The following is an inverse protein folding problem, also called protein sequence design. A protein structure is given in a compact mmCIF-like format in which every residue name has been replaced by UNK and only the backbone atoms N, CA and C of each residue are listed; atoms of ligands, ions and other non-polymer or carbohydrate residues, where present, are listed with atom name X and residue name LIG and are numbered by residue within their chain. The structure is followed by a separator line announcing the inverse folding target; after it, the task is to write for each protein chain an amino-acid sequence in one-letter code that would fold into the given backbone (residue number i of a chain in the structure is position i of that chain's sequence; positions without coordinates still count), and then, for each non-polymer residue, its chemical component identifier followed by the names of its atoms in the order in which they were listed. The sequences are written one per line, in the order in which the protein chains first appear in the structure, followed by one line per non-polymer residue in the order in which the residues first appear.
data_IF_125104355533
#
_entry.id   IF_125104355533
#
_cell.length_a   1.000
_cell.length_b   1.000
_cell.length_c   1.000
_cell.angle_alpha   90.00
_cell.angle_beta   90.00
_cell.angle_gamma   90.00
#
_symmetry.space_group_name_H-M   'P 1'
#
loop_
_entity.id
_entity.type
_entity.pdbx_description
1 polymer ?
#
# COMPACT_ATOMS: atom_id res chain seq x y z
N UNK A 1 -23.29 25.70 5.40
CA UNK A 1 -22.51 24.28 4.52
C UNK A 1 -21.16 24.52 5.34
N UNK A 2 -20.47 24.14 6.40
CA UNK A 2 -19.51 24.38 6.71
C UNK A 2 -17.94 24.16 5.81
N UNK A 3 -17.41 25.16 5.47
CA UNK A 3 -16.26 24.73 4.77
C UNK A 3 -15.08 24.45 5.36
N UNK A 4 -14.96 22.97 5.17
CA UNK A 4 -14.34 22.41 6.36
C UNK A 4 -12.99 22.73 4.70
N UNK A 5 -12.55 23.93 4.62
CA UNK A 5 -11.15 24.03 4.09
C UNK A 5 -9.90 23.41 4.75
N UNK A 6 -10.25 21.90 4.91
CA UNK A 6 -9.59 21.31 4.92
C UNK A 6 -7.78 21.74 4.09
N UNK A 7 -6.84 21.08 4.68
CA UNK A 7 -4.81 20.78 4.15
C UNK A 7 -5.22 19.24 4.25
N UNK A 8 -4.51 18.67 2.97
CA UNK A 8 -4.24 17.60 2.79
C UNK A 8 -3.80 17.22 4.29
N UNK A 9 -4.28 15.84 4.88
CA UNK A 9 -3.40 15.16 6.05
C UNK A 9 -1.87 15.32 5.56
N UNK A 10 -1.47 15.03 4.39
CA UNK A 10 -0.02 14.61 3.86
C UNK A 10 1.20 15.72 3.56
N UNK A 11 0.49 16.10 2.30
CA UNK A 11 0.93 17.15 2.03
C UNK A 11 0.96 18.58 2.50
N UNK A 12 0.14 18.62 3.02
CA UNK A 12 -0.66 19.88 3.50
C UNK A 12 -1.36 21.33 2.62
N UNK A 13 -1.74 20.89 1.23
CA UNK A 13 -1.88 21.31 0.44
C UNK A 13 -3.64 21.53 0.61
N UNK A 14 -3.87 23.12 0.46
CA UNK A 14 -5.16 23.84 0.14
C UNK A 14 -5.74 23.77 -0.67
N UNK A 15 -6.80 24.34 -0.42
CA UNK A 15 -7.90 24.86 -1.74
C UNK A 15 -7.66 23.61 -3.06
N UNK A 16 -7.50 22.52 -2.62
CA UNK A 16 -7.92 21.45 -3.64
C UNK A 16 -9.06 19.98 -2.98
N UNK A 17 -9.94 19.60 -3.95
CA UNK A 17 -10.67 18.82 -3.69
C UNK A 17 -9.87 17.51 -2.73
N UNK A 18 -10.61 17.27 -1.39
CA UNK A 18 -10.02 16.22 -0.67
C UNK A 18 -10.75 15.38 -0.27
N UNK A 19 -10.34 13.83 -0.28
CA UNK A 19 -10.69 12.74 -0.29
C UNK A 19 -10.95 11.88 0.66
N UNK A 20 -11.35 11.57 1.34
CA UNK A 20 -11.84 10.98 2.67
C UNK A 20 -11.72 9.51 2.10
N UNK A 21 -10.07 8.75 2.70
CA UNK A 21 -9.68 7.53 2.68
C UNK A 21 -10.32 6.20 3.38
N UNK A 22 -11.53 5.73 2.53
CA UNK A 22 -11.93 4.46 3.10
C UNK A 22 -11.71 3.29 3.21
N UNK A 23 -11.14 2.43 4.33
CA UNK A 23 -10.21 0.98 4.16
C UNK A 23 -11.33 0.15 3.14
N UNK A 24 -12.06 -0.31 2.91
CA UNK A 24 -12.72 -0.85 2.02
C UNK A 24 -12.17 -2.37 2.21
N UNK A 25 -11.37 -2.83 1.11
CA UNK A 25 -10.67 -4.05 1.67
C UNK A 25 -9.11 -4.00 1.23
N UNK A 26 -8.62 -5.19 1.83
CA UNK A 26 -7.28 -5.28 1.21
C UNK A 26 -6.77 -5.57 0.00
N UNK A 27 -5.41 -5.84 -0.07
CA UNK A 27 -4.80 -6.26 -1.80
C UNK A 27 -5.33 -7.27 -1.84
N UNK A 28 -5.74 -8.48 -0.96
CA UNK A 28 -6.10 -9.66 -1.22
C UNK A 28 -7.97 -9.85 -1.05
N UNK A 29 -8.13 -9.08 -0.87
CA UNK A 29 -9.98 -8.63 -1.12
C UNK A 29 -10.66 -8.85 0.32
N UNK A 30 -9.57 -9.13 1.35
CA UNK A 30 -10.20 -8.83 2.82
C UNK A 30 -10.42 -8.08 3.30
N UNK A 31 -11.56 -7.77 4.49
CA UNK A 31 -12.41 -6.80 4.50
C UNK A 31 -11.18 -6.42 5.76
N UNK A 32 -10.40 -4.94 5.56
CA UNK A 32 -9.79 -4.58 6.76
C UNK A 32 -10.74 -4.41 7.97
N UNK A 33 -10.42 -5.41 9.20
CA UNK A 33 -11.56 -5.76 10.19
C UNK A 33 -10.57 -4.56 11.89
N UNK A 34 -10.98 -4.89 12.76
CA UNK A 34 -10.48 -4.04 14.47
C UNK A 34 -8.86 -4.26 14.00
N UNK A 35 -8.17 -5.13 13.73
CA UNK A 35 -6.68 -5.63 13.46
C UNK A 35 -5.70 -5.07 12.60
N UNK A 36 -6.45 -4.70 11.77
CA UNK A 36 -5.90 -3.35 10.84
C UNK A 36 -5.45 -2.73 11.64
N UNK A 37 -3.91 -1.38 11.18
CA UNK A 37 -3.01 -0.88 11.74
C UNK A 37 -4.24 0.47 12.32
N UNK A 38 -3.91 0.98 13.80
CA UNK A 38 -4.15 1.91 14.07
C UNK A 38 -4.67 3.31 12.97
N UNK A 39 -3.37 3.58 12.30
CA UNK A 39 -2.91 4.46 11.26
C UNK A 39 -4.34 4.36 10.31
N UNK A 40 -4.96 3.57 9.85
CA UNK A 40 -5.96 2.96 8.80
C UNK A 40 -7.21 3.92 9.66
N UNK A 41 -7.98 3.77 11.28
CA UNK A 41 -8.99 3.54 11.72
C UNK A 41 -9.44 5.18 12.29
N UNK A 42 -8.78 6.11 11.56
CA UNK A 42 -8.94 7.62 11.78
C UNK A 42 -9.37 7.82 10.67
N UNK A 43 -10.44 8.81 10.25
CA UNK A 43 -10.64 9.16 8.86
C UNK A 43 -9.58 10.96 8.19
N UNK A 44 -8.70 10.10 7.73
CA UNK A 44 -8.00 11.19 7.04
C UNK A 44 -8.18 11.75 5.49
N UNK A 45 -8.40 13.03 5.21
CA UNK A 45 -8.51 13.60 4.15
C UNK A 45 -7.29 13.82 2.85
N UNK A 46 -7.26 13.49 2.24
CA UNK A 46 -6.01 13.44 1.23
C UNK A 46 -6.18 13.89 -0.41
N UNK A 47 -5.16 14.45 -0.47
CA UNK A 47 -5.31 15.55 -1.99
C UNK A 47 -5.48 14.13 -2.69
N UNK A 48 -5.83 14.19 -4.42
CA UNK A 48 -5.88 13.48 -5.26
C UNK A 48 -4.47 12.18 -5.32
N UNK A 49 -3.74 13.17 -5.60
CA UNK A 49 -2.10 12.39 -5.32
C UNK A 49 -1.52 11.68 -4.22
N UNK A 50 -1.86 12.02 -3.22
CA UNK A 50 -1.61 11.85 -1.87
C UNK A 50 -2.79 10.54 -1.28
N UNK A 51 -3.75 10.34 -1.98
CA UNK A 51 -4.70 9.38 -2.19
C UNK A 51 -4.15 7.84 -2.58
N UNK A 52 -3.81 8.30 -4.02
CA UNK A 52 -3.09 7.66 -4.50
C UNK A 52 -1.74 6.56 -4.22
N UNK A 53 -0.87 7.57 -3.51
CA UNK A 53 0.41 7.70 -2.81
C UNK A 53 -0.54 6.49 -2.00
N UNK A 54 -1.24 6.64 -0.95
CA UNK A 54 -1.71 5.82 0.19
C UNK A 54 -2.32 4.87 -0.13
N UNK A 55 -2.90 4.72 -1.12
CA UNK A 55 -3.45 3.27 -2.20
C UNK A 55 -2.44 2.04 -2.32
N UNK A 56 -1.39 2.88 -2.71
CA UNK A 56 0.05 2.05 -2.97
C UNK A 56 0.78 1.41 -1.87
N UNK A 57 0.94 2.39 -1.19
CA UNK A 57 1.24 2.13 0.24
C UNK A 57 0.66 0.88 0.88
N UNK A 58 -0.83 0.70 0.92
CA UNK A 58 -1.62 -0.17 1.66
C UNK A 58 -0.96 -1.38 0.95
N UNK A 59 -1.33 -1.52 -0.02
CA UNK A 59 -1.15 -2.89 -1.21
C UNK A 59 0.30 -3.15 -1.14
N UNK A 60 1.39 -2.56 -0.68
CA UNK A 60 2.72 -2.66 -0.47
C UNK A 60 3.14 -3.39 1.07
N UNK A 61 2.19 -2.93 2.09
CA UNK A 61 2.10 -3.37 3.30
C UNK A 61 1.32 -4.30 3.37
N UNK A 62 0.37 -4.74 2.77
CA UNK A 62 -0.74 -5.81 2.70
C UNK A 62 0.07 -7.54 2.09
N UNK A 63 0.81 -6.46 0.93
CA UNK A 63 1.68 -7.93 0.39
C UNK A 63 3.02 -8.26 1.07
N UNK A 64 3.52 -7.39 2.15
CA UNK A 64 4.53 -7.59 2.56
C UNK A 64 4.14 -8.15 3.95
N UNK A 65 2.91 -8.30 4.49
CA UNK A 65 2.52 -8.80 5.62
C UNK A 65 2.69 -10.07 5.43
N UNK A 66 2.26 -10.26 4.28
CA UNK A 66 2.10 -12.22 3.49
C UNK A 66 3.55 -12.27 3.20
N UNK A 67 4.20 -11.59 2.95
CA UNK A 67 5.38 -12.10 2.49
C UNK A 67 6.25 -12.50 3.86
N UNK A 68 5.99 -11.43 5.00
CA UNK A 68 6.67 -12.26 6.14
C UNK A 68 6.34 -13.49 6.76
N UNK A 69 4.78 -13.51 6.61
CA UNK A 69 4.45 -14.91 7.42
C UNK A 69 4.83 -16.26 6.36
N UNK A 70 5.29 -15.89 5.23
CA UNK A 70 5.99 -17.53 4.33
C UNK A 70 6.92 -17.48 4.47
N UNK A 71 7.98 -16.72 4.75
CA UNK A 71 9.20 -16.56 5.35
C UNK A 71 9.33 -16.94 6.80
N UNK A 72 8.36 -17.07 7.49
CA UNK A 72 8.19 -17.31 8.88
C UNK A 72 7.43 -19.02 8.84
N UNK A 73 7.58 -19.57 7.17
CA UNK A 73 6.72 -21.02 7.65
C UNK A 73 5.29 -20.79 7.76
N UNK A 74 4.86 -19.91 8.20
CA UNK A 74 3.14 -19.68 8.51
C UNK A 74 2.00 -19.51 7.22
N UNK A 75 0.97 -20.00 7.66
CA UNK A 75 0.10 -19.98 6.37
C UNK A 75 -0.33 -18.42 6.17
N UNK A 76 0.14 -18.24 4.60
CA UNK A 76 0.07 -16.81 3.69
C UNK A 76 -0.63 -17.43 2.46
N UNK A 77 -1.37 -16.08 2.62
CA UNK A 77 -2.12 -15.57 1.16
C UNK A 77 -1.47 -16.12 -0.40
N UNK A 78 0.28 -16.07 0.07
CA UNK A 78 1.14 -16.10 -0.89
C UNK A 78 1.78 -16.98 -1.29
N UNK A 79 1.18 -18.57 -0.84
CA UNK A 79 1.21 -19.85 -1.07
C UNK A 79 0.55 -20.35 -1.97
N UNK A 80 -0.30 -19.67 -2.73
CA UNK A 80 -0.99 -19.65 -3.70
C UNK A 80 -0.17 -19.20 -4.87
N UNK A 81 -0.13 -19.95 -6.33
CA UNK A 81 1.00 -19.44 -7.42
C UNK A 81 0.10 -17.74 -7.99
N UNK A 82 -1.26 -18.06 -8.13
CA UNK A 82 -1.94 -16.75 -8.42
C UNK A 82 -1.69 -16.11 -7.72
N UNK A 83 -1.88 -15.92 -6.13
CA UNK A 83 -1.57 -14.89 -5.32
C UNK A 83 -0.51 -14.07 -5.38
N UNK A 84 0.46 -14.88 -5.78
CA UNK A 84 1.90 -14.52 -5.42
C UNK A 84 2.42 -13.96 -6.84
N UNK A 85 1.98 -14.31 -8.20
CA UNK A 85 2.15 -13.66 -9.34
C UNK A 85 1.30 -12.15 -9.43
N UNK A 86 0.70 -12.32 -9.01
CA UNK A 86 -0.31 -10.75 -8.60
C UNK A 86 0.17 -10.03 -7.78
N UNK A 87 0.62 -10.41 -6.51
CA UNK A 87 1.39 -9.61 -5.73
C UNK A 87 2.61 -8.99 -6.39
N UNK A 88 3.15 -9.98 -6.82
CA UNK A 88 4.48 -9.81 -7.81
C UNK A 88 4.72 -8.58 -9.00
N UNK A 89 3.51 -8.96 -9.77
CA UNK A 89 3.33 -8.02 -10.88
C UNK A 89 2.59 -6.41 -10.07
N UNK A 90 1.63 -6.37 -9.11
CA UNK A 90 1.65 -5.00 -8.20
C UNK A 90 2.97 -4.78 -7.69
N UNK A 91 4.08 -4.97 -7.12
CA UNK A 91 4.89 -4.34 -6.73
C UNK A 91 5.92 -3.95 -7.46
N UNK A 92 5.77 -4.62 -8.20
CA UNK A 92 6.55 -3.74 -10.35
C UNK A 92 5.73 -2.43 -10.63
N UNK A 93 4.36 -2.74 -10.98
CA UNK A 93 3.54 -1.39 -11.11
C UNK A 93 4.04 -0.36 -9.98
N UNK A 94 3.76 -0.69 -8.62
CA UNK A 94 4.30 0.46 -7.79
C UNK A 94 5.51 1.02 -7.69
N UNK A 95 6.61 0.08 -8.08
CA UNK A 95 7.65 0.88 -8.76
C UNK A 95 7.99 1.64 -9.92
N UNK A 96 7.16 1.39 -10.61
CA UNK A 96 7.45 1.94 -11.88
C UNK A 96 6.37 3.30 -11.26
N UNK A 97 5.55 2.76 -11.11
CA UNK A 97 4.47 4.79 -10.95
C UNK A 97 5.30 5.35 -9.62
N UNK A 98 6.21 5.21 -8.52
CA UNK A 98 6.81 5.60 -7.70
C UNK A 98 8.12 5.95 -8.82
N UNK A 99 8.92 5.56 -9.32
CA UNK A 99 9.64 6.24 -10.71
C UNK A 99 9.70 7.32 -11.43
N UNK A 100 8.18 7.09 -11.90
CA UNK A 100 7.48 8.15 -12.61
C UNK A 100 6.99 9.13 -12.07
N UNK A 101 6.88 9.15 -10.73
CA UNK A 101 5.82 10.26 -9.97
C UNK A 101 7.07 11.27 -9.87
N UNK A 102 6.90 12.74 -10.61
CA UNK A 102 8.08 13.95 -10.34
C UNK A 102 8.23 14.29 -8.96
N UNK A 103 7.46 13.48 -7.92
CA UNK A 103 7.62 14.06 -6.44
C UNK A 103 7.91 12.48 -5.51
N UNK A 104 8.39 13.04 -4.50
CA UNK A 104 8.89 11.70 -3.57
C UNK A 104 7.15 11.45 -2.95
N UNK A 105 7.17 9.91 -3.12
CA UNK A 105 5.87 9.74 -2.27
C UNK A 105 6.49 9.59 -0.35
N UNK A 106 5.68 10.41 0.11
CA UNK A 106 5.77 10.42 1.63
C UNK A 106 5.48 9.54 2.56
N UNK A 107 4.89 8.35 1.88
CA UNK A 107 4.83 7.03 2.33
C UNK A 107 5.02 6.19 1.91
N UNK A 108 5.95 5.68 0.88
CA UNK A 108 6.50 4.78 0.66
C UNK A 108 7.75 4.88 -0.89
N UNK A 109 8.81 4.15 -0.51
CA UNK A 109 9.98 4.60 -0.83
C UNK A 109 10.11 3.43 -2.27
N UNK A 110 10.86 3.65 -3.37
CA UNK A 110 10.90 3.39 -4.12
C UNK A 110 11.82 1.94 -3.78
N UNK A 111 12.87 2.53 -2.68
CA UNK A 111 14.14 1.35 -2.38
C UNK A 111 13.61 0.28 -1.55
N UNK A 112 12.27 0.40 -0.69
CA UNK A 112 11.39 -0.38 -0.31
C UNK A 112 10.94 -1.61 -0.63
N UNK A 113 10.42 -0.82 -1.68
CA UNK A 113 9.58 -1.62 -2.90
C UNK A 113 10.68 -2.71 -3.70
N UNK A 114 11.72 -2.01 -3.94
CA UNK A 114 12.82 -2.93 -4.58
C UNK A 114 13.08 -4.34 -3.90
N UNK A 115 13.50 -3.78 -2.63
CA UNK A 115 13.52 -4.70 -1.84
C UNK A 115 12.65 -6.12 -1.57
N UNK A 116 11.27 -5.46 -1.13
CA UNK A 116 10.49 -6.21 -1.17
C UNK A 116 10.42 -7.62 -2.29
N UNK A 117 10.67 -6.63 -3.75
CA UNK A 117 10.20 -7.49 -4.99
C UNK A 117 11.73 -8.62 -4.81
N UNK A 118 12.89 -8.34 -4.74
CA UNK A 118 14.11 -8.98 -4.15
C UNK A 118 13.80 -10.11 -3.08
N UNK A 119 13.11 -9.81 -2.19
CA UNK A 119 12.24 -11.30 -1.00
C UNK A 119 11.65 -12.10 -1.35
N UNK A 120 10.70 -11.57 -2.03
CA UNK A 120 9.82 -12.58 -3.34
C UNK A 120 10.67 -13.35 -4.58
N UNK A 121 11.75 -13.07 -4.45
CA UNK A 121 12.18 -13.89 -5.61
C UNK A 121 12.69 -14.94 -5.29
N UNK A 122 13.61 -14.38 -4.10
CA UNK A 122 14.21 -15.47 -2.67
C UNK A 122 13.69 -16.29 -2.43
N UNK A 123 11.68 -16.05 -2.04
CA UNK A 123 11.61 -17.23 -1.39
C UNK A 123 11.11 -18.18 -2.29
N UNK A 124 10.91 -17.96 -3.73
CA UNK A 124 10.42 -18.73 -5.33
C UNK A 124 11.74 -19.93 -5.13
N UNK A 125 12.57 -19.57 -4.88
CA UNK A 125 13.70 -20.29 -5.29
C UNK A 125 14.03 -21.21 -3.86
N UNK A 126 13.33 -21.13 -2.69
CA UNK A 126 13.16 -22.40 -2.01
C UNK A 126 12.03 -22.95 -1.85
N UNK A 127 11.22 -22.95 -2.28
CA UNK A 127 10.00 -24.49 -2.38
C UNK A 127 10.71 -25.33 -3.54
#
# INVERSE_FOLDING_TARGET
MDSAAGSCNACGATGTALMKLSLGKDFFGRTYDRLSPSTDQSPKWYCEGCSMQKNLQRDFRDILGEVDKLTAGQGSTLSTQEEFQRASLRLREIATILAGAAGHSPFLTAADVTRLIGRMQTTTMQT
#
